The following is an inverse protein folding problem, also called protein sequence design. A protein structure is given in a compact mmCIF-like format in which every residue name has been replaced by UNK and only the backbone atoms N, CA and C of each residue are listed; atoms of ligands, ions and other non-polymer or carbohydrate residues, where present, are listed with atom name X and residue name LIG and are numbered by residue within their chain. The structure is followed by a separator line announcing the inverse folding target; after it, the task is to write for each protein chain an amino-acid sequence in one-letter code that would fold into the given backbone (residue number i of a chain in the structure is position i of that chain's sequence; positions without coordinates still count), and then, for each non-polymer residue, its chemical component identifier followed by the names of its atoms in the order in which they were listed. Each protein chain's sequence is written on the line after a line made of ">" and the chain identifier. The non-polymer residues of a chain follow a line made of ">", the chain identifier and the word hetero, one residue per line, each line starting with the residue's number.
data_IF_974652314283
#
_entry.id   IF_974652314283
#
_cell.length_a   1.000
_cell.length_b   1.000
_cell.length_c   1.000
_cell.angle_alpha   90.00
_cell.angle_beta   90.00
_cell.angle_gamma   90.00
#
_symmetry.space_group_name_H-M   'P 1'
#
loop_
_entity.id
_entity.type
_entity.pdbx_description
1 polymer ?
#
# COMPACT_ATOMS: atom_id res chain seq x y z
N UNK A 1 -3.88 -29.89 -10.28
CA UNK A 1 -3.00 -28.84 -10.14
C UNK A 1 -1.77 -28.55 -9.43
N UNK A 2 -0.93 -28.14 -10.47
CA UNK A 2 0.51 -27.64 -9.80
C UNK A 2 0.14 -26.50 -9.56
N UNK A 3 -0.01 -25.96 -8.43
CA UNK A 3 0.55 -24.55 -7.57
C UNK A 3 1.71 -24.29 -8.59
N UNK A 4 1.49 -23.26 -9.13
CA UNK A 4 2.93 -22.95 -9.68
C UNK A 4 3.26 -21.04 -8.70
N UNK A 5 4.07 -21.35 -7.41
CA UNK A 5 4.79 -20.26 -6.68
C UNK A 5 4.88 -19.10 -7.60
N UNK A 6 5.41 -18.88 -8.97
CA UNK A 6 5.78 -18.06 -9.99
C UNK A 6 4.70 -17.14 -10.51
N UNK A 7 3.48 -17.57 -10.58
CA UNK A 7 2.64 -17.45 -11.32
C UNK A 7 1.09 -16.47 -10.55
N UNK A 8 1.08 -15.30 -10.56
CA UNK A 8 -0.37 -14.47 -10.45
C UNK A 8 -1.23 -14.75 -10.94
N UNK A 9 -2.42 -14.52 -10.02
CA UNK A 9 -4.31 -14.91 -11.02
C UNK A 9 -4.73 -13.80 -11.38
N UNK A 10 -4.21 -12.74 -11.13
CA UNK A 10 -4.54 -11.32 -12.34
C UNK A 10 -4.38 -11.54 -14.15
N UNK A 11 -5.84 -11.48 -14.43
CA UNK A 11 -5.87 -11.47 -15.80
C UNK A 11 -5.08 -10.04 -16.12
N UNK A 12 -3.92 -9.55 -17.17
CA UNK A 12 -3.56 -8.53 -17.68
C UNK A 12 -4.40 -7.91 -18.67
N UNK A 13 -5.80 -8.12 -18.88
CA UNK A 13 -6.71 -7.56 -20.10
C UNK A 13 -7.76 -6.93 -19.18
N UNK A 14 -7.59 -5.97 -20.25
CA UNK A 14 -10.05 -5.37 -19.88
C UNK A 14 -10.53 -6.59 -20.44
N UNK A 15 -11.78 -6.52 -19.44
CA UNK A 15 -13.10 -7.58 -20.41
C UNK A 15 -13.37 -7.15 -21.23
N UNK A 16 -13.74 -5.80 -22.06
CA UNK A 16 -13.97 -5.88 -23.35
C UNK A 16 -12.36 -6.55 -24.67
N UNK A 17 -11.63 -6.60 -24.03
CA UNK A 17 -10.38 -7.04 -24.59
C UNK A 17 -10.33 -8.08 -25.05
N UNK A 18 -10.43 -8.99 -24.03
CA UNK A 18 -10.83 -10.90 -23.62
C UNK A 18 -12.12 -10.53 -24.32
N UNK A 19 -12.97 -10.25 -24.35
CA UNK A 19 -14.34 -10.19 -25.26
C UNK A 19 -13.75 -10.41 -26.87
N UNK A 20 -12.92 -9.10 -27.41
CA UNK A 20 -12.48 -8.83 -28.73
C UNK A 20 -11.68 -10.24 -28.94
N UNK A 21 -10.28 -10.36 -28.09
CA UNK A 21 -9.90 -11.66 -28.30
C UNK A 21 -10.44 -13.30 -28.67
N UNK A 22 -11.46 -13.07 -27.80
CA UNK A 22 -12.15 -14.58 -27.95
C UNK A 22 -13.08 -14.17 -29.61
N UNK A 23 -13.74 -12.98 -29.75
CA UNK A 23 -14.32 -12.83 -31.21
C UNK A 23 -13.43 -12.98 -32.05
N UNK A 24 -12.24 -12.75 -31.85
CA UNK A 24 -11.26 -12.58 -32.98
C UNK A 24 -10.75 -14.22 -33.20
N UNK A 25 -10.79 -15.16 -32.37
CA UNK A 25 -10.07 -16.58 -32.48
C UNK A 25 -10.65 -17.16 -33.76
N UNK A 26 -11.97 -16.49 -34.34
CA UNK A 26 -12.35 -17.50 -35.22
C UNK A 26 -13.24 -18.84 -34.94
N UNK A 27 -13.04 -18.57 -33.97
CA UNK A 27 -14.14 -20.10 -33.23
C UNK A 27 -16.22 -19.42 -33.24
N UNK A 28 -16.39 -18.50 -33.68
CA UNK A 28 -17.55 -18.03 -33.87
C UNK A 28 -18.05 -18.07 -35.27
N UNK A 29 -19.07 -18.12 -35.61
CA UNK A 29 -19.97 -17.30 -37.18
C UNK A 29 -20.12 -16.25 -36.11
N UNK A 30 -20.41 -15.08 -37.48
CA UNK A 30 -20.87 -13.96 -37.50
C UNK A 30 -21.67 -13.45 -36.22
N UNK A 31 -23.09 -14.30 -36.66
CA UNK A 31 -24.09 -14.24 -35.62
C UNK A 31 -24.03 -14.78 -33.95
N UNK A 32 -22.67 -15.81 -34.08
CA UNK A 32 -22.89 -16.27 -32.90
C UNK A 32 -21.63 -15.46 -32.32
N UNK A 33 -20.98 -14.68 -33.03
CA UNK A 33 -20.29 -13.60 -32.20
C UNK A 33 -21.10 -12.40 -31.29
N UNK A 34 -22.28 -11.84 -32.18
CA UNK A 34 -23.04 -10.94 -31.86
C UNK A 34 -24.04 -11.27 -30.53
N UNK A 35 -24.44 -12.61 -30.63
CA UNK A 35 -25.04 -13.74 -29.67
C UNK A 35 -23.96 -13.54 -28.13
N UNK A 36 -22.56 -13.73 -28.46
CA UNK A 36 -21.84 -14.23 -27.55
C UNK A 36 -21.36 -12.92 -26.69
N UNK A 37 -21.60 -11.48 -27.51
CA UNK A 37 -21.12 -10.33 -27.08
C UNK A 37 -22.59 -9.84 -25.91
N UNK A 38 -23.57 -10.48 -26.45
CA UNK A 38 -25.17 -10.06 -25.59
C UNK A 38 -25.12 -10.76 -24.34
N UNK A 39 -24.63 -11.91 -24.68
CA UNK A 39 -24.15 -13.18 -23.33
C UNK A 39 -23.26 -12.40 -22.55
N UNK A 40 -22.26 -11.78 -23.00
CA UNK A 40 -20.95 -11.32 -21.93
C UNK A 40 -21.93 -10.25 -21.10
N UNK A 41 -22.50 -9.19 -22.25
CA UNK A 41 -23.45 -7.79 -21.60
C UNK A 41 -23.95 -8.09 -20.26
N UNK A 42 -24.87 -9.47 -20.36
CA UNK A 42 -25.80 -9.59 -19.84
C UNK A 42 -25.12 -10.41 -18.39
N UNK A 43 -23.94 -11.01 -18.37
CA UNK A 43 -22.90 -11.04 -17.44
C UNK A 43 -22.55 -10.18 -16.47
N UNK A 44 -22.02 -8.72 -17.57
CA UNK A 44 -21.42 -7.95 -17.04
C UNK A 44 -22.71 -6.81 -16.00
N UNK A 45 -24.01 -7.25 -16.79
CA UNK A 45 -24.74 -6.48 -15.80
C UNK A 45 -25.36 -7.14 -14.44
N UNK A 46 -25.29 -8.13 -15.00
CA UNK A 46 -25.59 -9.58 -13.59
C UNK A 46 -24.73 -8.98 -12.07
N UNK A 47 -23.28 -9.12 -12.59
CA UNK A 47 -22.31 -9.16 -11.70
C UNK A 47 -22.20 -7.40 -11.24
N UNK A 48 -22.60 -6.22 -12.15
CA UNK A 48 -22.61 -4.94 -11.90
C UNK A 48 -23.70 -5.14 -10.50
N UNK A 49 -24.40 -5.26 -11.07
CA UNK A 49 -25.87 -5.35 -9.79
C UNK A 49 -25.67 -6.35 -7.98
N UNK A 50 -24.82 -7.09 -8.19
CA UNK A 50 -24.59 -8.33 -7.20
C UNK A 50 -23.35 -7.36 -6.58
N UNK A 51 -22.36 -6.41 -7.20
CA UNK A 51 -21.67 -6.32 -7.11
C UNK A 51 -21.43 -4.73 -5.73
N UNK A 52 -22.85 -4.01 -6.93
CA UNK A 52 -23.36 -2.65 -6.10
C UNK A 52 -23.98 -2.93 -4.69
N UNK A 53 -24.80 -4.34 -4.38
CA UNK A 53 -25.16 -4.43 -2.94
C UNK A 53 -23.67 -4.43 -1.95
N UNK A 54 -22.40 -5.46 -2.64
CA UNK A 54 -21.57 -5.41 -1.57
C UNK A 54 -20.71 -4.15 -1.46
N UNK A 55 -21.11 -3.24 -2.02
CA UNK A 55 -20.62 -1.87 -2.31
C UNK A 55 -21.06 -1.23 -1.00
N UNK A 56 -22.29 -1.39 -0.88
CA UNK A 56 -23.08 -0.33 0.01
C UNK A 56 -22.79 -1.11 1.10
N UNK A 57 -22.37 -2.41 1.74
CA UNK A 57 -22.69 -3.18 2.88
C UNK A 57 -21.40 -2.89 3.45
N UNK A 58 -19.71 -2.65 2.57
CA UNK A 58 -19.15 -2.19 2.79
C UNK A 58 -19.13 -0.66 3.84
N UNK A 59 -19.86 0.20 2.97
CA UNK A 59 -19.87 1.89 3.17
C UNK A 59 -20.59 1.79 4.51
N UNK A 60 -21.76 0.96 4.33
CA UNK A 60 -22.45 1.10 6.06
C UNK A 60 -21.90 0.35 6.90
N UNK A 61 -21.10 -0.61 6.92
CA UNK A 61 -19.95 -1.44 8.40
C UNK A 61 -18.78 -0.30 8.49
N UNK A 62 -18.45 0.59 7.57
CA UNK A 62 -17.32 1.66 7.62
C UNK A 62 -17.52 3.04 8.23
N UNK A 63 -19.11 3.36 8.50
CA UNK A 63 -19.63 4.27 8.79
C UNK A 63 -18.95 5.23 10.03
N UNK A 64 -19.40 3.83 11.26
CA UNK A 64 -18.82 4.68 12.31
C UNK A 64 -17.26 4.71 12.36
N UNK A 65 -16.89 4.47 11.54
CA UNK A 65 -15.15 4.68 11.70
C UNK A 65 -14.27 5.47 10.75
N UNK A 66 -15.38 5.80 9.72
CA UNK A 66 -14.85 7.07 8.50
C UNK A 66 -14.51 7.74 9.02
N UNK A 67 -13.17 8.43 9.06
CA UNK A 67 -12.60 9.96 9.33
C UNK A 67 -13.21 11.25 8.43
N UNK A 68 -13.77 10.80 7.48
CA UNK A 68 -13.78 11.59 6.33
C UNK A 68 -16.02 11.63 6.43
N UNK A 69 -16.39 10.94 7.06
CA UNK A 69 -18.16 11.42 6.82
C UNK A 69 -18.53 12.54 7.00
N UNK A 70 -19.17 12.93 6.30
CA UNK A 70 -19.98 14.22 5.56
C UNK A 70 -21.65 13.82 5.68
N UNK A 71 -21.76 12.96 6.14
CA UNK A 71 -23.12 12.66 6.23
C UNK A 71 -23.55 12.94 7.64
N UNK A 72 -24.93 12.75 8.29
CA UNK A 72 -24.98 12.62 9.89
C UNK A 72 -25.88 11.48 9.94
N UNK A 73 -25.75 11.12 11.12
CA UNK A 73 -25.94 9.64 11.80
C UNK A 73 -26.93 10.42 13.06
N UNK A 74 -28.14 9.63 13.31
CA UNK A 74 -28.92 9.56 14.87
C UNK A 74 -28.94 7.95 15.02
N UNK A 75 -28.13 7.21 15.01
CA UNK A 75 -27.89 5.98 15.36
C UNK A 75 -26.78 6.14 16.27
N UNK A 76 -26.74 5.22 17.54
CA UNK A 76 -25.89 5.62 18.40
C UNK A 76 -25.60 3.77 18.65
N UNK A 77 -24.11 3.41 18.16
CA UNK A 77 -23.66 2.82 17.98
C UNK A 77 -23.44 1.41 19.26
N UNK A 78 -23.65 0.87 20.17
CA UNK A 78 -23.27 0.13 20.91
C UNK A 78 -21.52 -0.50 20.60
N UNK A 79 -20.84 -0.70 22.10
CA UNK A 79 -19.47 -1.65 21.66
C UNK A 79 -19.85 -2.39 21.01
N UNK A 80 -21.15 -3.55 20.90
CA UNK A 80 -21.10 -4.81 20.32
C UNK A 80 -21.50 -4.36 18.95
N UNK A 81 -22.16 -3.73 18.19
CA UNK A 81 -22.65 -3.17 17.35
C UNK A 81 -20.66 -2.32 16.36
N UNK A 82 -20.26 -2.18 16.74
CA UNK A 82 -19.43 -1.27 16.94
C UNK A 82 -18.27 -2.64 16.17
N UNK A 83 -17.97 -3.24 16.69
CA UNK A 83 -17.34 -4.86 16.69
C UNK A 83 -17.78 -5.80 15.93
N UNK A 84 -19.51 -5.66 15.05
CA UNK A 84 -19.68 -6.57 14.17
C UNK A 84 -19.82 -5.39 13.23
N UNK A 85 -19.61 -3.96 12.72
CA UNK A 85 -19.49 -3.77 11.37
C UNK A 85 -18.07 -4.14 11.54
N UNK A 86 -16.89 -3.45 12.50
CA UNK A 86 -15.77 -4.06 11.72
C UNK A 86 -15.47 -5.62 11.68
N UNK A 87 -16.14 -6.39 12.33
CA UNK A 87 -15.85 -7.78 11.97
C UNK A 87 -16.28 -8.21 10.50
N UNK A 88 -17.66 -7.35 10.15
CA UNK A 88 -17.99 -7.53 8.82
C UNK A 88 -17.56 -6.64 7.57
N UNK A 89 -16.84 -5.75 8.23
CA UNK A 89 -16.32 -4.61 7.42
C UNK A 89 -14.79 -5.74 6.73
N UNK A 90 -14.32 -6.52 7.42
CA UNK A 90 -12.83 -6.88 7.59
C UNK A 90 -13.00 -7.96 7.01
N UNK A 91 -14.12 -8.87 6.75
CA UNK A 91 -14.62 -10.19 5.72
C UNK A 91 -14.84 -9.25 4.86
N UNK A 92 -15.95 -8.46 4.85
CA UNK A 92 -15.89 -8.18 3.34
C UNK A 92 -15.14 -8.00 2.08
N UNK A 93 -13.96 -6.90 2.94
CA UNK A 93 -13.16 -6.12 2.49
C UNK A 93 -11.74 -7.44 1.78
N UNK A 94 -11.58 -8.32 2.52
CA UNK A 94 -11.07 -9.63 2.17
C UNK A 94 -11.36 -10.23 0.90
N UNK A 95 -12.77 -10.45 1.07
CA UNK A 95 -13.41 -11.37 0.31
C UNK A 95 -13.47 -10.44 -1.04
N UNK A 96 -13.67 -9.31 -0.82
CA UNK A 96 -13.69 -8.21 -2.51
C UNK A 96 -12.23 -8.45 -3.14
N UNK A 97 -11.30 -8.22 -2.31
CA UNK A 97 -10.14 -8.22 -2.42
C UNK A 97 -9.47 -9.71 -3.02
N UNK A 98 -9.84 -10.29 -2.79
CA UNK A 98 -9.83 -11.72 -3.22
C UNK A 98 -10.08 -11.78 -4.58
N UNK A 99 -11.59 -11.39 -4.58
CA UNK A 99 -12.27 -11.67 -5.80
C UNK A 99 -11.28 -10.65 -6.79
N UNK A 100 -10.98 -9.90 -6.62
CA UNK A 100 -10.45 -8.75 -7.49
C UNK A 100 -8.79 -9.23 -7.79
N UNK A 101 -8.49 -10.33 -6.88
CA UNK A 101 -7.15 -11.32 -7.25
C UNK A 101 -5.78 -10.83 -6.47
N UNK A 102 -6.36 -10.05 -5.19
CA UNK A 102 -4.97 -9.56 -4.00
C UNK A 102 -5.01 -10.91 -3.33
N UNK A 103 -3.82 -10.86 -3.10
CA UNK A 103 -3.27 -11.59 -2.28
C UNK A 103 -2.30 -11.34 -0.84
N UNK A 104 -2.74 -11.60 0.51
CA UNK A 104 -2.92 -11.04 1.89
C UNK A 104 -1.21 -10.77 2.22
N UNK A 105 -0.30 -9.58 2.05
CA UNK A 105 1.26 -10.08 2.66
C UNK A 105 1.14 -10.28 3.73
N UNK A 106 2.36 -11.42 3.78
CA UNK A 106 2.47 -12.35 5.51
C UNK A 106 3.32 -10.59 6.00
N UNK A 107 3.03 -11.34 7.56
CA UNK A 107 4.57 -11.08 8.36
C UNK A 107 6.03 -10.68 7.95
N UNK A 108 5.99 -12.44 7.73
CA UNK A 108 7.35 -12.54 6.55
C UNK A 108 7.80 -11.53 5.69
N UNK A 109 6.86 -11.46 5.12
CA UNK A 109 7.22 -10.15 3.82
C UNK A 109 7.46 -9.03 4.32
N UNK A 110 6.42 -8.28 5.36
CA UNK A 110 6.56 -6.98 6.16
C UNK A 110 7.90 -7.46 7.26
N UNK A 111 8.38 -8.07 7.77
CA UNK A 111 9.81 -8.25 8.24
C UNK A 111 10.74 -8.29 7.31
N UNK A 112 10.76 -8.67 6.36
CA UNK A 112 11.80 -8.95 5.69
C UNK A 112 11.70 -7.55 4.72
N UNK A 113 10.56 -6.96 4.34
CA UNK A 113 10.54 -5.43 3.46
C UNK A 113 11.31 -4.50 4.79
N UNK A 114 11.25 -4.64 6.06
CA UNK A 114 12.24 -3.64 7.13
C UNK A 114 13.71 -4.30 7.28
N UNK A 115 14.06 -5.26 6.81
CA UNK A 115 15.40 -5.85 6.96
C UNK A 115 16.41 -5.41 5.58
N UNK A 116 15.84 -5.86 4.57
CA UNK A 116 16.31 -4.96 3.52
C UNK A 116 16.66 -3.74 3.47
N UNK A 117 17.56 -3.30 2.32
CA UNK A 117 17.88 -1.55 2.37
C UNK A 117 17.33 -1.27 1.47
N UNK A 118 16.29 -0.24 2.27
CA UNK A 118 15.37 0.68 1.58
C UNK A 118 16.05 1.54 0.10
N UNK A 119 15.42 2.17 -0.88
CA UNK A 119 15.89 2.94 -1.96
C UNK A 119 16.37 4.22 -0.72
N UNK A 120 15.16 4.44 0.13
CA UNK A 120 15.72 5.62 0.60
C UNK A 120 16.52 5.35 1.49
N UNK A 121 17.55 5.98 1.18
CA UNK A 121 19.24 6.41 2.49
C UNK A 121 18.53 6.45 4.44
N UNK A 122 17.71 6.72 4.28
CA UNK A 122 16.97 6.97 5.88
C UNK A 122 15.72 5.70 6.16
N UNK A 123 16.10 5.61 7.20
CA UNK A 123 14.81 4.25 7.97
C UNK A 123 14.05 5.48 8.28
N UNK A 124 13.12 4.71 7.87
CA UNK A 124 11.90 4.82 8.77
C UNK A 124 11.42 4.27 9.52
N UNK A 125 10.74 4.51 10.89
CA UNK A 125 10.52 3.68 11.57
C UNK A 125 8.46 3.93 11.88
N UNK A 126 8.23 2.33 12.02
CA UNK A 126 6.41 2.73 12.13
C UNK A 126 6.11 2.19 13.62
N UNK A 127 5.81 2.85 14.49
CA UNK A 127 4.95 2.16 15.55
C UNK A 127 3.68 1.15 15.90
N UNK A 128 3.84 0.08 15.48
CA UNK A 128 2.82 -0.73 15.41
C UNK A 128 1.93 -0.78 16.44
N UNK A 129 2.36 -0.63 17.26
CA UNK A 129 1.62 -0.37 18.83
C UNK A 129 0.37 0.70 18.95
N UNK A 130 0.72 1.53 17.71
CA UNK A 130 -0.42 2.58 17.39
C UNK A 130 -1.59 2.00 17.01
N UNK A 131 -1.69 0.63 16.36
CA UNK A 131 -2.55 0.21 15.49
C UNK A 131 -3.52 -1.03 16.28
N UNK A 132 -4.97 -1.16 16.68
CA UNK A 132 -5.36 -1.72 16.39
C UNK A 132 -5.32 -3.38 15.53
N UNK A 133 -5.59 -2.80 14.29
CA UNK A 133 -5.36 -3.82 13.51
C UNK A 133 -5.12 -3.65 11.76
N UNK A 134 -4.11 -4.17 11.21
CA UNK A 134 -3.94 -3.64 10.17
C UNK A 134 -3.84 -5.39 9.33
N UNK A 135 -3.90 -4.75 7.65
CA UNK A 135 -4.08 -5.65 6.87
C UNK A 135 -3.61 -5.00 5.41
N UNK A 136 -2.42 -5.48 4.80
CA UNK A 136 -2.38 -5.16 3.58
C UNK A 136 -2.43 -5.87 2.45
N UNK A 137 -2.49 -6.10 1.62
CA UNK A 137 -2.67 -6.66 0.44
C UNK A 137 -2.08 -6.30 -1.11
N UNK A 138 -1.46 -6.93 -1.92
CA UNK A 138 -0.94 -6.69 -3.24
C UNK A 138 -1.80 -7.38 -4.06
N UNK A 139 -1.61 -6.84 -5.45
CA UNK A 139 -2.07 -7.43 -6.31
C UNK A 139 -0.69 -7.12 -7.93
N UNK A 140 -0.31 -7.84 -8.58
CA UNK A 140 1.17 -7.41 -9.60
C UNK A 140 2.26 -7.19 -8.70
N UNK A 141 2.81 -7.97 -9.08
CA UNK A 141 4.79 -8.11 -8.81
C UNK A 141 5.35 -7.35 -10.27
N UNK A 142 6.46 -6.60 -10.44
CA UNK A 142 7.26 -6.16 -11.50
C UNK A 142 8.19 -5.61 -10.81
N UNK A 143 9.37 -5.72 -11.62
CA UNK A 143 10.65 -5.06 -11.31
C UNK A 143 10.67 -3.69 -12.26
N UNK A 144 10.86 -2.17 -11.68
CA UNK A 144 11.40 -1.05 -12.40
C UNK A 144 12.27 -1.29 -12.17
N UNK A 145 13.29 -0.25 -13.03
CA UNK A 145 14.61 0.78 -13.06
C UNK A 145 14.71 1.47 -12.33
N UNK A 146 15.34 1.97 -10.75
CA UNK A 146 15.48 3.05 -10.54
C UNK A 146 16.91 3.72 -10.55
N UNK A 147 16.95 4.73 -10.59
CA UNK A 147 18.65 5.22 -10.79
C UNK A 147 18.47 6.32 -9.40
N UNK A 148 19.54 5.71 -8.64
CA UNK A 148 20.41 5.51 -7.13
C UNK A 148 21.59 6.10 -7.77
N UNK A 149 21.79 7.33 -6.75
CA UNK A 149 22.62 8.53 -6.48
C UNK A 149 23.66 7.80 -5.16
N UNK A 150 25.11 6.93 -6.37
CA UNK A 150 25.65 6.03 -5.17
C UNK A 150 26.99 7.18 -4.99
N UNK A 151 27.14 7.82 -5.85
CA UNK A 151 28.02 9.31 -5.05
C UNK A 151 27.82 10.53 -5.90
N UNK A 152 27.99 11.93 -5.51
CA UNK A 152 28.06 13.08 -5.88
C UNK A 152 28.11 13.40 -7.29
N UNK A 153 28.51 12.37 -7.98
CA UNK A 153 28.20 12.36 -9.73
C UNK A 153 27.87 11.24 -9.99
N UNK A 154 27.81 10.44 -9.53
CA UNK A 154 27.62 8.84 -10.33
C UNK A 154 26.79 8.38 -9.86
N UNK A 155 25.28 7.56 -10.75
CA UNK A 155 24.23 7.00 -10.83
C UNK A 155 24.04 5.89 -10.85
N UNK A 156 23.35 4.67 -10.71
CA UNK A 156 23.59 3.38 -11.07
C UNK A 156 22.72 3.04 -11.33
N UNK A 157 21.58 2.74 -12.26
CA UNK A 157 20.47 1.87 -12.78
C UNK A 157 20.32 0.04 -12.21
N UNK A 158 19.42 0.35 -11.41
CA UNK A 158 19.21 -0.77 -10.29
C UNK A 158 18.10 -1.45 -10.64
N UNK A 159 17.99 -2.62 -10.93
CA UNK A 159 16.14 -3.42 -11.03
C UNK A 159 15.74 -3.57 -9.41
N UNK A 160 14.67 -2.73 -9.24
CA UNK A 160 13.78 -2.88 -8.03
C UNK A 160 12.46 -3.50 -8.33
N UNK A 161 12.34 -4.55 -6.88
CA UNK A 161 11.34 -4.87 -6.74
C UNK A 161 9.59 -4.26 -6.39
N UNK A 162 8.72 -4.46 -7.63
CA UNK A 162 7.85 -3.53 -6.92
C UNK A 162 6.67 -4.21 -6.72
N UNK A 163 5.29 -4.00 -5.72
CA UNK A 163 4.02 -4.30 -6.03
C UNK A 163 3.28 -3.29 -7.01
N UNK A 164 2.73 -3.56 -7.62
CA UNK A 164 2.38 -2.84 -8.50
C UNK A 164 0.72 -1.79 -8.06
N UNK A 165 0.31 -3.04 -7.32
CA UNK A 165 -1.34 -2.75 -6.32
C UNK A 165 -0.55 -3.00 -5.03
N UNK A 166 -1.03 -1.76 -4.13
CA UNK A 166 -1.26 -2.26 -2.88
C UNK A 166 -2.59 -1.83 -2.34
N UNK A 167 -3.06 -2.70 -1.57
CA UNK A 167 -4.20 -2.30 -0.53
C UNK A 167 -4.37 -2.13 0.98
N UNK A 168 -4.17 -0.95 1.47
CA UNK A 168 -4.00 -1.35 3.04
C UNK A 168 -4.94 -0.84 3.37
N UNK A 169 -5.13 -1.18 5.13
CA UNK A 169 -6.11 -1.04 6.22
C UNK A 169 -5.67 -1.29 7.08
N UNK A 170 -5.99 0.07 8.04
CA UNK A 170 -5.52 0.18 9.37
C UNK A 170 -6.41 0.67 10.28
N UNK A 171 -6.77 0.07 11.82
CA UNK A 171 -7.65 0.93 12.58
C UNK A 171 -6.51 1.02 13.69
N UNK A 172 -6.75 2.37 13.74
CA UNK A 172 -6.16 3.20 15.20
C UNK A 172 -6.83 2.52 16.65
N UNK A 173 -5.89 2.58 17.64
CA UNK A 173 -6.46 2.32 18.80
C UNK A 173 -7.32 3.63 19.36
N UNK A 174 -8.10 3.40 20.63
CA UNK A 174 -9.24 4.32 20.58
C UNK A 174 -8.05 5.21 21.69
N UNK A 175 -9.28 6.26 22.17
CA UNK A 175 -8.47 7.81 22.40
C UNK A 175 -7.70 7.39 24.12
N UNK A 176 -8.36 6.47 24.67
CA UNK A 176 -7.99 6.34 26.12
C UNK A 176 -6.57 5.60 25.92
N UNK A 177 -6.39 4.78 24.90
CA UNK A 177 -4.66 4.30 24.79
C UNK A 177 -3.75 5.42 24.62
N UNK A 178 -3.86 6.39 23.63
CA UNK A 178 -3.16 7.55 23.19
C UNK A 178 -3.23 8.58 24.11
N UNK A 179 -4.08 9.45 25.02
CA UNK A 179 -3.83 9.46 26.14
C UNK A 179 -2.69 8.97 27.01
N UNK A 180 -2.66 8.06 27.56
CA UNK A 180 -1.84 6.87 28.62
C UNK A 180 -0.23 7.06 27.97
N UNK A 181 -0.20 7.34 26.39
CA UNK A 181 0.84 7.28 25.67
C UNK A 181 1.23 8.75 25.85
N UNK A 182 0.14 9.59 26.46
CA UNK A 182 1.05 11.12 26.52
C UNK A 182 1.66 11.84 25.09
N UNK A 183 0.92 11.10 24.04
CA UNK A 183 0.62 11.29 22.49
C UNK A 183 0.10 13.00 22.04
N UNK A 184 0.87 13.73 21.84
CA UNK A 184 -0.07 15.51 21.69
C UNK A 184 0.21 15.28 19.80
N UNK A 185 -0.52 15.88 19.46
CA UNK A 185 -1.13 16.53 17.73
C UNK A 185 -1.23 15.43 17.38
N UNK A 186 -1.87 14.13 17.40
CA UNK A 186 -2.51 13.17 16.66
C UNK A 186 -3.16 13.87 15.32
N UNK A 187 -2.26 13.32 14.18
CA UNK A 187 -2.42 13.75 13.11
C UNK A 187 -4.24 12.48 12.31
N UNK A 188 -4.54 11.99 13.10
CA UNK A 188 -6.01 11.63 12.75
C UNK A 188 -6.64 10.73 13.61
N UNK A 189 -7.95 10.77 13.80
CA UNK A 189 -9.00 10.90 14.80
C UNK A 189 -8.48 9.37 16.09
N UNK A 190 -8.44 9.04 16.82
CA UNK A 190 -8.88 7.92 17.65
C UNK A 190 -10.24 7.02 17.07
N UNK A 191 -9.39 5.59 17.01
CA UNK A 191 -10.55 4.76 16.93
C UNK A 191 -11.18 4.31 15.30
N UNK A 192 -10.47 5.73 14.78
CA UNK A 192 -10.77 5.39 13.34
C UNK A 192 -10.18 4.48 12.70
N UNK A 193 -10.80 4.19 11.16
CA UNK A 193 -10.35 2.96 10.15
C UNK A 193 -9.28 4.35 9.15
N UNK A 194 -8.06 3.57 8.41
CA UNK A 194 -7.72 4.19 7.10
C UNK A 194 -7.44 3.18 5.84
N UNK A 195 -8.29 3.93 5.03
CA UNK A 195 -7.98 2.74 3.74
C UNK A 195 -7.61 3.50 2.77
N UNK A 196 -6.28 2.88 2.23
CA UNK A 196 -5.65 3.65 0.92
C UNK A 196 -5.27 2.01 -0.14
N UNK A 197 -5.75 2.89 -0.95
CA UNK A 197 -4.58 2.41 -2.11
C UNK A 197 -3.70 3.12 -3.04
N UNK A 198 -3.01 2.33 -2.94
CA UNK A 198 -1.47 2.76 -3.85
C UNK A 198 -0.99 1.84 -5.04
N UNK A 199 -0.14 2.60 -6.15
CA UNK A 199 0.65 1.70 -7.11
C UNK A 199 2.54 1.84 -7.07
N UNK A 200 3.12 0.87 -7.28
CA UNK A 200 3.98 0.64 -7.88
C UNK A 200 5.35 0.75 -6.61
N UNK A 201 5.14 0.75 -5.21
CA UNK A 201 5.25 0.65 -4.01
C UNK A 201 6.85 -0.55 -4.22
N UNK A 202 7.83 -0.09 -3.90
CA UNK A 202 9.17 -1.23 -3.36
C UNK A 202 8.80 -1.93 -2.42
N UNK A 203 8.86 -3.03 -2.96
CA UNK A 203 8.83 -3.88 -1.92
C UNK A 203 9.54 -4.22 -0.42
N UNK A 204 10.69 -3.21 -0.51
CA UNK A 204 11.39 -2.50 0.57
C UNK A 204 11.34 -1.27 1.03
N UNK A 205 10.59 -0.40 0.72
CA UNK A 205 9.91 0.33 1.06
C UNK A 205 8.58 0.21 1.51
N UNK A 206 7.84 -0.38 2.09
CA UNK A 206 6.82 -0.84 2.45
C UNK A 206 6.03 0.09 3.66
N UNK A 207 7.30 0.29 4.97
CA UNK A 207 7.28 0.92 5.36
C UNK A 207 6.62 2.45 5.53
N UNK A 208 6.70 2.91 4.37
CA UNK A 208 6.09 4.28 3.89
C UNK A 208 5.13 4.59 4.08
N UNK A 209 4.00 3.65 4.02
CA UNK A 209 2.69 3.38 3.34
C UNK A 209 1.74 3.87 4.83
N UNK A 210 2.77 3.83 6.10
CA UNK A 210 2.62 3.79 7.65
C UNK A 210 2.02 5.20 7.82
N UNK A 211 0.62 6.04 8.48
CA UNK A 211 0.57 7.12 9.00
C UNK A 211 1.57 7.82 10.22
N UNK A 212 2.24 6.56 10.66
CA UNK A 212 2.48 7.17 12.08
C UNK A 212 4.23 6.89 11.70
N UNK A 213 4.62 6.93 10.44
CA UNK A 213 6.01 7.10 10.06
C UNK A 213 6.92 7.96 10.81
N UNK A 214 7.99 7.90 11.44
CA UNK A 214 8.81 8.83 12.09
C UNK A 214 10.59 7.92 11.44
N UNK A 215 11.14 9.30 11.57
CA UNK A 215 12.02 9.51 10.45
C UNK A 215 13.51 9.12 11.68
N UNK A 216 13.74 8.14 11.68
CA UNK A 216 14.87 8.17 12.04
C UNK A 216 16.19 7.90 11.30
N UNK A 217 17.40 8.40 12.17
CA UNK A 217 18.82 8.23 11.01
C UNK A 217 19.37 6.93 10.98
N UNK A 218 20.29 6.14 9.96
CA UNK A 218 20.72 5.48 10.17
C UNK A 218 21.72 5.23 11.24
N UNK A 219 22.41 4.48 12.16
CA UNK A 219 23.63 5.01 13.06
C UNK A 219 24.52 5.09 11.99
N UNK A 220 25.17 4.55 10.95
CA UNK A 220 26.43 5.10 9.79
C UNK A 220 25.76 6.62 9.49
N UNK A 221 24.25 6.81 9.54
CA UNK A 221 24.64 8.50 9.31
C UNK A 221 24.84 9.14 9.95
N UNK A 222 24.51 8.76 11.79
CA UNK A 222 24.34 9.15 12.60
C UNK A 222 25.82 9.57 12.90
N UNK A 223 26.79 8.50 13.00
CA UNK A 223 28.33 8.17 12.76
C UNK A 223 28.77 9.15 11.63
N UNK A 224 28.40 9.42 10.50
CA UNK A 224 28.86 10.16 9.66
C UNK A 224 28.43 11.78 10.20
N UNK A 225 27.04 12.18 10.55
CA UNK A 225 26.76 13.31 11.21
C UNK A 225 27.44 13.63 12.22
N UNK A 226 27.57 12.62 13.28
CA UNK A 226 28.68 12.91 14.13
C UNK A 226 30.08 13.15 14.10
N UNK A 227 30.82 12.37 13.38
CA UNK A 227 32.04 12.26 12.58
C UNK A 227 32.73 12.85 11.52
N UNK A 228 31.85 14.04 11.23
CA UNK A 228 31.70 15.31 10.51
C UNK A 228 32.19 16.22 11.86
N UNK A 229 31.97 15.89 13.31
CA UNK A 229 32.18 16.83 14.05
C UNK A 229 33.81 16.37 14.61
N UNK A 230 34.66 15.44 13.38
CA UNK A 230 35.75 15.12 14.00
C UNK A 230 36.83 15.90 12.97
N UNK A 231 36.59 16.15 11.87
CA UNK A 231 36.71 16.55 10.64
C UNK A 231 36.98 18.16 10.75
N UNK A 232 35.81 18.86 10.81
CA UNK A 232 35.39 20.18 10.68
C UNK A 232 35.14 20.57 12.06
N UNK A 233 34.33 19.98 13.04
CA UNK A 233 34.17 20.79 14.09
C UNK A 233 34.89 20.59 14.99
N UNK A 234 35.67 19.62 15.11
CA UNK A 234 36.95 20.07 16.02
C UNK A 234 38.09 20.86 15.96
N UNK A 235 38.08 21.27 14.65
CA UNK A 235 39.53 22.47 14.49
C UNK A 235 38.40 23.68 14.33
N UNK A 236 37.27 23.95 14.33
CA UNK A 236 36.47 25.12 14.88
C UNK A 236 36.80 24.80 16.93
N UNK A 237 35.89 23.43 17.29
CA UNK A 237 36.41 23.65 18.76
C UNK A 237 37.65 24.13 19.22
N UNK A 238 38.55 23.34 18.88
CA UNK A 238 39.80 23.56 19.36
C UNK A 238 40.62 24.69 18.98
N UNK A 239 39.89 25.17 17.73
CA UNK A 239 40.77 26.59 18.07
C UNK A 239 40.06 28.21 18.78
N UNK A 240 38.60 27.16 18.78
CA UNK A 240 37.84 28.88 19.85
C UNK A 240 38.32 28.60 20.95
N UNK A 241 38.86 26.90 21.58
CA UNK A 241 39.21 26.74 23.11
C UNK A 241 40.24 27.57 23.64
N UNK A 242 40.90 28.04 22.77
CA UNK A 242 42.15 28.81 23.38
C UNK A 242 41.60 30.31 23.83
N UNK A 243 40.63 31.16 23.05
CA UNK A 243 40.16 31.88 23.14
C UNK A 243 39.03 31.92 24.09
N UNK A 244 38.50 30.87 24.39
CA UNK A 244 37.57 30.58 25.66
C UNK A 244 38.44 30.44 26.91
N UNK A 245 39.29 29.72 27.13
CA UNK A 245 40.15 29.57 28.02
C UNK A 245 40.78 30.73 28.55
N UNK A 246 41.52 31.58 27.57
CA UNK A 246 41.74 33.31 28.01
C UNK A 246 40.64 34.00 28.39
N UNK A 247 39.76 34.05 27.99
CA UNK A 247 38.29 34.60 28.43
C UNK A 247 38.17 34.03 30.07
N UNK A 248 38.01 32.31 30.11
CA UNK A 248 37.65 32.34 31.67
C UNK A 248 39.17 32.82 32.34
N UNK A 249 39.98 32.74 32.03
CA UNK A 249 41.36 33.31 32.75
C UNK A 249 41.39 34.86 33.32
N UNK A 250 40.44 35.42 32.10
CA UNK A 250 39.91 37.06 32.68
C UNK A 250 38.90 37.33 34.04
N UNK A 251 38.05 35.99 33.68
CA UNK A 251 36.66 36.28 34.72
C UNK A 251 37.37 35.73 35.86
N UNK A 252 37.87 34.90 36.02
CA UNK A 252 38.80 34.50 37.38
C UNK A 252 39.70 35.09 37.71
N UNK A 253 40.36 36.06 37.18
CA UNK A 253 40.85 37.10 37.62
C UNK A 253 40.38 38.57 38.18
N UNK A 254 39.07 38.50 37.66
CA UNK A 254 38.34 39.01 37.75
C UNK A 254 37.55 39.12 39.11
N UNK A 255 36.83 37.79 39.39
CA UNK A 255 36.39 37.03 40.96
C UNK A 255 37.24 37.19 41.61
N UNK A 256 38.65 36.83 41.72
CA UNK A 256 39.46 36.81 42.32
C UNK A 256 39.66 37.97 42.93
N UNK A 257 40.14 38.55 41.99
CA UNK A 257 40.30 40.36 42.51
C UNK A 257 39.07 41.44 43.25
N UNK A 258 38.18 41.24 43.05
CA UNK A 258 36.81 41.66 43.39
C UNK A 258 36.82 40.80 45.34
N UNK A 259 36.85 40.04 44.72
CA UNK A 259 36.87 39.21 46.28
C UNK A 259 38.18 39.47 47.39
N UNK A 260 39.42 39.66 47.18
CA UNK A 260 40.50 39.81 47.84
C UNK A 260 40.38 41.62 47.93
N UNK A 261 40.11 42.39 47.08
CA UNK A 261 40.01 43.87 47.33
C UNK A 261 38.54 44.59 48.23
N UNK A 262 37.92 43.61 48.58
CA UNK A 262 36.93 44.20 49.41
C UNK A 262 35.60 45.11 48.07
N UNK A 263 35.31 44.34 46.49
CA UNK A 263 34.37 44.81 45.75
C UNK A 263 34.60 45.77 44.72
N UNK A 264 35.78 46.21 45.19
CA UNK A 264 36.53 47.10 44.00
C UNK A 264 36.73 46.39 42.93
N UNK A 265 36.33 46.58 41.85
CA UNK A 265 36.69 46.25 40.48
C UNK A 265 38.03 46.36 39.63
N UNK A 266 38.82 45.68 38.87
CA UNK A 266 40.34 46.28 38.63
C UNK A 266 40.18 46.75 37.33
N UNK A 267 40.89 47.51 36.75
CA UNK A 267 41.12 48.21 35.32
C UNK A 267 41.50 47.02 34.25
N UNK A 268 40.53 47.17 33.40
CA UNK A 268 41.21 45.92 32.33
C UNK A 268 42.02 46.69 31.48
N UNK A 269 43.15 45.62 31.52
CA UNK A 269 44.61 46.25 30.87
C UNK A 269 44.19 46.02 29.19
N UNK A 270 44.40 46.13 28.08
CA UNK A 270 44.86 45.68 26.80
C UNK A 270 44.79 44.45 26.81
N UNK A 271 45.58 43.44 27.81
CA UNK A 271 45.68 42.15 27.18
C UNK A 271 44.12 41.97 27.75
N UNK A 272 43.68 41.61 28.97
CA UNK A 272 42.40 41.18 29.34
C UNK A 272 41.33 41.54 28.32
N UNK A 273 41.27 43.26 27.95
CA UNK A 273 40.03 43.04 26.89
C UNK A 273 40.36 42.03 25.53
N UNK A 274 42.04 41.83 24.53
CA UNK A 274 42.24 41.19 23.74
C UNK A 274 41.57 39.91 24.11
N UNK A 275 41.90 38.99 25.55
CA UNK A 275 41.49 37.57 25.31
C UNK A 275 39.54 37.86 25.39
N UNK A 276 39.20 39.00 26.40
CA UNK A 276 37.33 38.93 26.15
C UNK A 276 37.34 38.90 25.08
N UNK A 277 37.32 39.49 24.06
CA UNK A 277 37.48 39.67 22.25
C UNK A 277 37.61 38.53 21.73
N UNK A 278 38.79 37.98 21.86
CA UNK A 278 38.60 36.01 21.48
C UNK A 278 37.71 34.84 22.13
N UNK A 279 37.83 35.53 23.69
CA UNK A 279 36.31 34.36 24.01
C UNK A 279 35.19 34.79 23.18
N UNK A 280 34.73 35.88 23.17
CA UNK A 280 33.63 36.56 22.65
C UNK A 280 33.74 35.59 21.46
N UNK A 281 34.36 36.15 20.25
CA UNK A 281 34.48 35.57 18.89
C UNK A 281 34.58 34.01 18.96
N UNK A 282 35.42 33.19 19.57
CA UNK A 282 35.11 31.66 19.98
C UNK A 282 34.01 31.43 20.28
N UNK A 283 33.02 32.29 21.73
CA UNK A 283 31.81 31.52 21.39
C UNK A 283 30.73 32.05 20.58
N UNK A 284 30.86 32.97 19.61
CA UNK A 284 30.06 33.42 18.36
C UNK A 284 30.86 31.99 17.40
N UNK A 285 31.43 31.70 16.94
CA UNK A 285 32.28 31.06 15.87
C UNK A 285 31.40 29.60 16.34
N UNK A 286 31.30 28.62 18.02
CA UNK A 286 30.35 27.85 18.53
C UNK A 286 29.51 27.83 18.19
N UNK A 287 28.72 28.82 18.33
CA UNK A 287 27.24 29.25 18.19
C UNK A 287 26.55 29.26 17.14
N UNK A 288 27.58 29.75 16.07
CA UNK A 288 27.25 29.61 14.55
C UNK A 288 27.59 28.47 13.67
N UNK A 289 28.57 27.65 14.30
CA UNK A 289 28.61 26.07 13.58
C UNK A 289 27.48 24.83 14.53
N UNK A 290 26.91 25.25 15.93
CA UNK A 290 25.63 24.85 16.43
C UNK A 290 24.68 25.19 15.87
N UNK A 291 24.29 26.11 15.58
CA UNK A 291 23.12 26.43 14.47
C UNK A 291 22.77 25.89 12.73
N UNK A 292 24.35 26.28 12.58
CA UNK A 292 24.63 25.32 11.01
C UNK A 292 24.21 23.85 11.40
N UNK A 293 24.62 23.11 11.86
CA UNK A 293 24.85 22.08 12.03
C UNK A 293 22.94 21.36 12.31
N UNK A 294 22.39 22.30 13.40
CA UNK A 294 20.90 22.42 13.44
C UNK A 294 20.35 22.22 11.73
N UNK A 295 20.65 23.42 11.69
CA UNK A 295 19.48 23.58 10.34
C UNK A 295 19.82 22.97 9.32
N UNK A 296 21.40 22.05 9.30
CA UNK A 296 21.66 21.06 8.34
C UNK A 296 20.86 19.73 8.46
N UNK A 297 20.74 19.35 9.66
CA UNK A 297 19.50 18.28 9.94
C UNK A 297 18.65 18.68 10.03
N UNK A 298 17.92 19.39 10.05
CA UNK A 298 16.42 20.19 10.04
C UNK A 298 15.99 20.21 8.49
N UNK A 299 16.66 20.68 7.63
CA UNK A 299 16.84 20.73 6.39
C UNK A 299 17.01 19.37 5.45
N UNK A 300 17.56 18.38 6.04
CA UNK A 300 17.62 16.84 5.18
C UNK A 300 16.29 16.41 6.03
N UNK A 301 15.73 16.27 7.16
CA UNK A 301 14.20 16.04 7.34
C UNK A 301 13.59 16.62 6.89
N UNK A 302 13.42 17.90 6.56
CA UNK A 302 11.87 18.72 5.82
C UNK A 302 12.25 17.90 4.14
N UNK A 303 13.77 18.16 3.65
CA UNK A 303 13.95 17.13 2.14
C UNK A 303 13.33 15.75 2.49
N UNK A 304 13.71 14.87 3.29
CA UNK A 304 12.91 13.65 3.01
C UNK A 304 11.60 13.52 3.20
N UNK A 305 11.31 14.24 4.34
CA UNK A 305 9.59 14.23 4.19
C UNK A 305 8.84 14.77 2.87
N UNK A 306 9.41 15.69 2.42
CA UNK A 306 9.27 16.43 1.16
C UNK A 306 9.02 15.41 -0.07
N UNK A 307 10.51 14.34 -0.11
CA UNK A 307 10.74 13.43 -1.18
C UNK A 307 9.26 12.17 -0.81
N UNK A 308 9.50 11.78 0.16
CA UNK A 308 8.20 10.92 1.03
C UNK A 308 7.02 10.99 0.36
N UNK A 309 6.58 12.45 0.44
CA UNK A 309 5.22 13.38 0.64
C UNK A 309 4.57 13.07 -1.36
N UNK A 310 5.99 13.45 -2.09
CA UNK A 310 5.63 14.09 -3.04
C UNK A 310 6.01 12.87 -3.90
N UNK A 311 6.44 11.17 -3.26
CA UNK A 311 6.44 10.08 -4.04
C UNK A 311 5.03 9.26 -3.68
N UNK A 312 4.48 9.54 -2.20
CA UNK A 312 3.06 8.89 -1.75
C UNK A 312 2.31 9.42 -2.97
N UNK A 313 2.36 10.84 -3.19
CA UNK A 313 1.06 11.63 -4.54
C UNK A 313 0.93 11.10 -5.13
N UNK A 314 2.35 10.81 -5.96
CA UNK A 314 1.66 10.44 -7.30
C UNK A 314 1.41 9.02 -7.11
N UNK A 315 2.26 7.67 -5.89
CA UNK A 315 1.38 6.68 -5.96
C UNK A 315 0.41 6.21 -4.96
N UNK A 316 -0.26 7.42 -4.66
CA UNK A 316 -1.59 7.16 -4.59
C UNK A 316 -2.68 6.80 -5.09
N UNK A 317 -3.55 5.88 -5.61
CA UNK A 317 -4.84 5.77 -6.14
C UNK A 317 -5.91 5.78 -5.43
N UNK A 318 -6.31 5.61 -4.58
CA UNK A 318 -8.03 6.19 -3.63
C UNK A 318 -7.00 6.24 -2.62
N UNK A 319 -8.61 6.57 -1.32
CA UNK A 319 -8.55 6.70 0.01
C UNK A 319 -10.09 6.27 0.21
N UNK A 320 -10.02 6.22 1.83
CA UNK A 320 -11.12 5.38 2.44
C UNK A 320 -12.10 5.24 1.86
N UNK A 321 -13.48 5.68 1.68
CA UNK A 321 -14.33 4.76 0.85
C UNK A 321 -14.68 4.82 -0.67
N UNK A 322 -13.57 5.39 -1.28
CA UNK A 322 -13.27 6.00 -2.85
C UNK A 322 -12.30 4.56 -2.85
N UNK A 323 -11.83 3.61 -1.79
CA UNK A 323 -11.18 2.39 -2.12
C UNK A 323 -11.83 1.70 -2.68
N UNK A 324 -13.16 1.37 -1.67
CA UNK A 324 -14.21 0.53 -2.07
C UNK A 324 -14.78 0.31 -3.36
N UNK A 325 -14.84 1.77 -3.99
CA UNK A 325 -15.60 1.60 -5.51
C UNK A 325 -14.34 0.95 -6.28
N UNK A 326 -13.31 1.61 -5.88
CA UNK A 326 -11.97 1.14 -6.86
C UNK A 326 -11.58 -0.41 -6.59
N UNK A 327 -11.40 -0.82 -5.55
CA UNK A 327 -11.86 -2.47 -5.58
C UNK A 327 -12.75 -3.50 -6.10
N UNK A 328 -14.06 -2.95 -5.36
CA UNK A 328 -15.45 -3.50 -6.55
C UNK A 328 -15.42 -3.89 -7.69
N UNK A 329 -14.83 -2.47 -7.94
CA UNK A 329 -14.65 -2.39 -10.15
C UNK A 329 -13.77 -3.37 -10.22
N UNK A 330 -12.44 -3.21 -9.78
CA UNK A 330 -11.13 -4.30 -9.74
C UNK A 330 -12.24 -5.61 -10.22
N UNK A 331 -13.12 -6.00 -8.78
CA UNK A 331 -13.18 -7.80 -8.59
C UNK A 331 -14.03 -7.83 -9.84
N UNK A 332 -15.46 -6.69 -10.22
CA UNK A 332 -16.29 -7.31 -10.88
C UNK A 332 -15.61 -7.61 -12.67
N UNK A 333 -14.34 -7.05 -12.81
CA UNK A 333 -13.90 -7.10 -13.79
C UNK A 333 -13.04 -8.52 -14.15
N UNK A 334 -12.27 -8.44 -13.07
CA UNK A 334 -11.94 -10.22 -12.68
C UNK A 334 -13.05 -11.10 -13.16
N UNK A 335 -13.67 -11.08 -12.32
CA UNK A 335 -15.19 -11.86 -11.95
C UNK A 335 -15.56 -12.00 -13.35
N UNK A 336 -15.81 -11.18 -14.35
CA UNK A 336 -16.59 -11.37 -15.55
C UNK A 336 -15.56 -11.73 -16.32
N UNK A 337 -14.17 -11.45 -16.16
CA UNK A 337 -13.09 -12.11 -17.08
C UNK A 337 -13.15 -13.80 -17.20
N UNK A 338 -13.13 -14.32 -15.88
CA UNK A 338 -12.92 -15.67 -15.24
C UNK A 338 -14.11 -16.09 -15.52
N UNK A 339 -15.62 -15.64 -15.68
CA UNK A 339 -16.74 -16.72 -16.37
C UNK A 339 -16.94 -16.61 -17.30
N UNK A 340 -16.41 -15.09 -18.30
CA UNK A 340 -16.58 -15.66 -19.85
C UNK A 340 -15.65 -16.63 -20.30
N UNK A 341 -14.46 -16.72 -19.92
CA UNK A 341 -12.95 -17.62 -20.48
C UNK A 341 -13.90 -19.31 -20.18
N UNK A 342 -13.86 -18.98 -19.04
CA UNK A 342 -14.65 -20.47 -18.19
C UNK A 342 -15.65 -21.37 -19.13
N UNK A 343 -16.73 -20.08 -19.14
CA UNK A 343 -17.82 -20.60 -20.47
C UNK A 343 -17.46 -20.66 -21.92
N UNK A 344 -16.17 -19.58 -22.52
CA UNK A 344 -16.08 -19.80 -23.93
C UNK A 344 -15.45 -21.11 -24.13
N UNK A 345 -14.61 -21.26 -22.85
CA UNK A 345 -13.65 -23.00 -23.43
C UNK A 345 -14.48 -23.77 -23.46
N UNK A 346 -15.36 -23.76 -21.91
CA UNK A 346 -16.43 -25.59 -22.07
C UNK A 346 -17.09 -25.44 -23.20
N UNK A 347 -17.76 -23.88 -23.93
CA UNK A 347 -18.30 -24.23 -25.00
C UNK A 347 -17.95 -24.66 -26.07
N UNK A 348 -16.40 -24.51 -26.26
CA UNK A 348 -15.91 -25.42 -27.69
C UNK A 348 -15.19 -26.59 -27.16
N UNK A 349 -15.83 -27.18 -25.92
CA UNK A 349 -15.73 -28.75 -25.83
C UNK A 349 -16.86 -29.40 -26.13
N UNK A 350 -16.72 -30.48 -27.00
CA UNK A 350 -18.18 -31.49 -27.36
C UNK A 350 -18.64 -31.91 -26.46
N UNK A 351 -17.19 -32.98 -25.62
CA UNK A 351 -17.49 -34.01 -24.79
C UNK A 351 -17.76 -32.91 -23.13
N UNK A 352 -17.60 -32.02 -22.93
CA UNK A 352 -17.09 -31.32 -21.70
C UNK A 352 -15.63 -31.17 -21.24
N UNK A 353 -15.23 -30.93 -20.33
CA UNK A 353 -13.99 -30.14 -19.52
C UNK A 353 -13.88 -30.59 -18.04
N UNK A 354 -12.45 -31.63 -17.46
CA UNK A 354 -12.65 -31.53 -16.10
C UNK A 354 -12.00 -30.21 -15.50
N UNK A 355 -12.48 -29.41 -14.28
CA UNK A 355 -11.52 -28.28 -13.59
C UNK A 355 -9.80 -28.43 -13.93
N UNK A 356 -9.27 -29.66 -13.66
CA UNK A 356 -7.97 -29.53 -14.35
C UNK A 356 -7.77 -29.16 -15.49
N UNK A 357 -8.46 -29.68 -16.85
CA UNK A 357 -7.95 -29.80 -18.16
C UNK A 357 -8.64 -28.31 -18.70
N UNK A 358 -9.99 -27.53 -18.15
CA UNK A 358 -9.98 -26.87 -18.42
C UNK A 358 -8.98 -25.38 -18.10
N UNK A 359 -8.33 -25.64 -16.72
CA UNK A 359 -7.78 -24.33 -15.91
C UNK A 359 -6.19 -24.73 -17.62
N UNK A 360 -5.69 -26.05 -17.32
CA UNK A 360 -4.34 -25.90 -18.21
C UNK A 360 -4.76 -25.33 -19.54
N UNK A 361 -6.37 -25.72 -20.31
CA UNK A 361 -6.58 -24.83 -21.86
C UNK A 361 -6.57 -23.77 -21.70
N UNK A 362 -6.93 -23.10 -20.52
CA UNK A 362 -6.92 -21.62 -20.52
C UNK A 362 -6.05 -20.92 -20.33
N UNK A 363 -4.79 -21.46 -19.28
CA UNK A 363 -3.94 -20.97 -19.54
C UNK A 363 -2.61 -20.84 -20.52
N UNK A 364 -2.84 -22.37 -21.10
CA UNK A 364 -1.97 -22.03 -21.85
C UNK A 364 -2.56 -21.45 -23.50
N UNK A 365 -3.53 -20.61 -23.71
CA UNK A 365 -4.11 -20.05 -24.49
C UNK A 365 -3.52 -18.80 -24.20
N UNK A 366 -3.32 -18.14 -22.91
CA UNK A 366 -2.99 -17.19 -22.56
C UNK A 366 -1.58 -17.02 -22.50
N UNK A 367 -0.50 -18.08 -22.40
CA UNK A 367 0.56 -18.10 -22.00
C UNK A 367 1.07 -17.89 -23.87
N UNK A 368 0.00 -18.96 -24.77
CA UNK A 368 0.71 -19.14 -25.78
C UNK A 368 0.58 -17.35 -27.10
N UNK A 369 -0.42 -17.19 -26.94
CA UNK A 369 -1.02 -16.31 -27.36
C UNK A 369 -0.52 -14.83 -27.13
N UNK A 370 -0.30 -14.81 -26.07
CA UNK A 370 0.07 -13.30 -25.39
C UNK A 370 1.22 -13.13 -24.20
N UNK A 371 2.00 -14.36 -23.88
CA UNK A 371 3.09 -14.27 -23.41
C UNK A 371 2.44 -13.57 -22.14
N UNK A 372 1.51 -14.44 -21.45
CA UNK A 372 0.35 -13.71 -19.87
C UNK A 372 1.09 -15.29 -18.90
N UNK A 373 1.42 -15.41 -18.75
CA UNK A 373 1.34 -16.30 -17.46
C UNK A 373 0.84 -16.11 -15.88
N UNK A 374 -0.39 -16.84 -15.94
CA UNK A 374 -1.28 -16.62 -14.60
C UNK A 374 -1.47 -17.85 -14.05
N UNK A 375 -2.08 -18.19 -12.96
CA UNK A 375 -2.52 -19.30 -12.10
C UNK A 375 -3.64 -18.82 -12.14
N UNK A 376 -4.95 -19.56 -13.42
CA UNK A 376 -6.41 -19.25 -13.43
C UNK A 376 -6.84 -19.68 -12.19
N UNK A 377 -7.99 -19.22 -11.84
CA UNK A 377 -8.79 -19.37 -10.81
C UNK A 377 -10.18 -19.92 -11.64
N UNK A 378 -9.47 -21.14 -11.29
CA UNK A 378 -10.61 -22.17 -12.06
C UNK A 378 -12.02 -22.52 -11.33
N UNK A 379 -12.07 -23.09 -10.02
CA UNK A 379 -12.46 -23.42 -9.34
C UNK A 379 -13.55 -22.45 -9.19
N UNK A 380 -13.26 -21.20 -8.74
CA UNK A 380 -14.43 -20.01 -8.64
C UNK A 380 -15.05 -19.79 -10.10
N UNK A 381 -14.51 -19.49 -11.36
CA UNK A 381 -15.49 -19.65 -12.39
C UNK A 381 -16.13 -20.40 -12.54
N UNK A 382 -15.78 -22.08 -12.38
CA UNK A 382 -17.23 -23.18 -12.46
C UNK A 382 -18.11 -22.97 -11.45
N UNK A 383 -17.96 -22.40 -10.26
CA UNK A 383 -18.73 -22.23 -9.19
C UNK A 383 -19.94 -21.09 -9.65
N UNK A 384 -18.85 -19.75 -10.40
CA UNK A 384 -20.19 -18.87 -10.82
C UNK A 384 -20.89 -19.80 -11.84
N UNK A 385 -20.04 -19.81 -12.85
CA UNK A 385 -21.14 -20.78 -13.95
C UNK A 385 -22.36 -21.78 -13.14
N UNK A 386 -21.68 -22.53 -12.31
CA UNK A 386 -22.94 -23.82 -11.94
C UNK A 386 -24.04 -22.80 -11.54
N UNK A 387 -23.52 -21.98 -10.26
CA UNK A 387 -24.92 -20.69 -9.81
C UNK A 387 -25.74 -20.18 -11.01
N UNK A 388 -25.06 -19.68 -11.65
CA UNK A 388 -25.70 -19.08 -12.71
C UNK A 388 -26.27 -20.37 -13.95
N UNK A 389 -26.56 -21.62 -13.49
CA UNK A 389 -26.61 -22.76 -14.05
C UNK A 389 -26.56 -22.84 -15.43
N UNK A 390 -25.13 -22.26 -15.92
CA UNK A 390 -24.46 -21.63 -17.38
C UNK A 390 -23.75 -23.30 -17.49
N UNK A 391 -23.00 -24.20 -16.65
CA UNK A 391 -22.77 -25.22 -16.64
C UNK A 391 -23.51 -26.12 -15.67
N UNK A 392 -22.75 -27.82 -15.98
CA UNK A 392 -23.51 -28.91 -15.36
C UNK A 392 -22.50 -30.26 -15.29
N UNK A 393 -22.24 -31.00 -14.20
CA UNK A 393 -21.46 -31.63 -13.97
C UNK A 393 -22.10 -33.12 -15.01
N UNK A 394 -21.84 -33.44 -16.15
CA UNK A 394 -22.18 -34.86 -16.87
C UNK A 394 -21.47 -36.33 -16.66
N UNK A 395 -20.80 -36.26 -15.75
CA UNK A 395 -20.24 -37.58 -15.52
C UNK A 395 -18.90 -37.61 -14.60
N UNK A 396 -17.73 -38.39 -14.97
CA UNK A 396 -16.60 -38.14 -14.17
C UNK A 396 -15.33 -39.00 -15.01
N UNK A 397 -14.37 -38.50 -14.83
CA UNK A 397 -13.57 -38.84 -15.88
C UNK A 397 -12.41 -40.07 -15.01
N UNK A 398 -11.79 -41.19 -15.57
CA UNK A 398 -11.60 -41.82 -15.03
C UNK A 398 -10.68 -42.01 -13.71
N UNK A 399 -9.91 -40.51 -13.42
CA UNK A 399 -9.30 -40.30 -12.16
C UNK A 399 -10.51 -40.02 -11.14
N UNK A 400 -11.84 -39.74 -11.35
CA UNK A 400 -12.99 -39.54 -10.40
C UNK A 400 -13.22 -38.19 -10.37
N UNK A 401 -12.23 -36.91 -11.69
CA UNK A 401 -12.53 -36.14 -11.78
C UNK A 401 -14.02 -35.40 -12.52
N UNK A 402 -14.88 -34.38 -11.54
CA UNK A 402 -16.17 -33.79 -12.31
C UNK A 402 -15.95 -33.70 -14.12
N UNK A 403 -16.74 -33.87 -14.67
CA UNK A 403 -16.99 -32.99 -16.23
C UNK A 403 -17.76 -32.32 -16.69
N UNK A 404 -17.30 -30.79 -16.89
CA UNK A 404 -18.62 -30.07 -16.76
C UNK A 404 -18.86 -29.70 -18.20
N UNK A 405 -19.95 -29.52 -18.56
CA UNK A 405 -20.58 -29.05 -20.05
C UNK A 405 -21.39 -27.97 -20.01
N UNK A 406 -21.31 -27.30 -20.52
CA UNK A 406 -21.91 -25.55 -20.73
C UNK A 406 -23.61 -26.13 -21.50
N UNK A 407 -24.37 -24.80 -21.49
CA UNK A 407 -25.32 -24.66 -22.41
C UNK A 407 -25.32 -24.03 -23.43
N UNK A 408 -25.74 -24.42 -24.44
CA UNK A 408 -25.68 -23.73 -25.65
C UNK A 408 -25.35 -22.19 -25.78
N UNK A 409 -25.10 -21.40 -26.81
CA UNK A 409 -25.04 -20.09 -26.46
C UNK A 409 -26.90 -19.69 -26.97
N UNK A 410 -27.48 -19.97 -27.01
CA UNK A 410 -28.77 -19.60 -27.16
C UNK A 410 -29.59 -19.96 -25.99
N UNK A 411 -28.63 -21.45 -25.23
CA UNK A 411 -29.57 -21.40 -23.67
C UNK A 411 -29.28 -20.78 -22.51
N UNK A 412 -27.53 -19.85 -23.07
CA UNK A 412 -27.32 -19.26 -22.07
C UNK A 412 -28.13 -18.02 -21.85
N UNK A 413 -27.79 -17.28 -23.42
CA UNK A 413 -28.48 -16.23 -23.51
C UNK A 413 -30.38 -15.89 -22.88
N UNK A 414 -30.93 -16.71 -22.93
CA UNK A 414 -32.38 -17.29 -22.34
C UNK A 414 -32.11 -17.05 -21.19
N UNK A 415 -31.05 -18.01 -20.27
CA UNK A 415 -31.16 -18.22 -18.92
C UNK A 415 -30.47 -17.08 -18.53
N UNK A 416 -29.81 -16.00 -18.92
CA UNK A 416 -29.33 -14.86 -18.60
C UNK A 416 -30.32 -13.92 -18.26
N UNK A 417 -31.19 -14.23 -19.48
CA UNK A 417 -32.56 -13.21 -19.63
C UNK A 417 -33.50 -13.15 -18.40
N UNK A 418 -33.89 -14.70 -18.07
CA UNK A 418 -34.99 -15.20 -17.39
C UNK A 418 -34.12 -14.98 -15.83
N UNK A 419 -33.01 -14.76 -15.52
CA UNK A 419 -32.07 -14.33 -14.11
C UNK A 419 -32.38 -13.34 -14.00
N UNK A 420 -32.05 -12.04 -15.14
CA UNK A 420 -32.10 -10.93 -15.16
C UNK A 420 -33.32 -10.31 -14.71
N UNK A 421 -34.71 -11.16 -15.26
CA UNK A 421 -35.85 -10.53 -15.21
C UNK A 421 -36.71 -11.10 -13.86
N UNK A 422 -35.78 -11.96 -12.94
CA UNK A 422 -35.82 -12.63 -12.14
C UNK A 422 -35.32 -11.94 -10.60
N UNK A 423 -34.74 -11.17 -10.75
CA UNK A 423 -33.83 -10.55 -9.52
C UNK A 423 -35.11 -9.85 -8.70
N UNK A 424 -35.53 -9.16 -9.28
CA UNK A 424 -37.09 -8.56 -8.05
C UNK A 424 -38.49 -9.40 -8.47
N UNK A 425 -38.18 -10.36 -7.53
CA UNK A 425 -40.13 -10.82 -7.62
C UNK A 425 -40.55 -10.12 -6.55
N UNK A 426 -41.72 -8.89 -7.31
CA UNK A 426 -42.54 -8.30 -6.32
C UNK A 426 -43.93 -8.78 -7.12
N UNK A 427 -44.10 -9.92 -7.97
CA UNK A 427 -45.20 -10.67 -8.16
C UNK A 427 -45.38 -11.73 -7.45
N UNK A 428 -45.42 -11.86 -6.40
CA UNK A 428 -45.71 -12.81 -5.39
C UNK A 428 -47.33 -12.65 -4.88
#
# INVERSE_FOLDING_TARGET
>A
MTEYRDRERFIPFRKSEIIRLICEEGSFSPGDQEKFRSFCKMTESIYHFEFHKKLEYLKENYYPFNPDNDTRTIHQYSPDEIRKCEDNLLENFKEILNNANYEQITEADLAYAMEKESLFKISIFVDFDDFDSQVIFYRGTATQKATLKKWLIQTVKTDVPVFERIAIFIKFKDAAYFETKKRKNLQFEPGSMIIKLFKNIPKADMEMLFPNTQVRMKPKDVVLMVGSLIGGGIAVFLKASAGLIAMASVFWFLTRSFVLNGGEMPNLGPAQISAMVAGGSALAAIGAYALKQWNSYKNRKIRFMKILGDNLYFKNLDNNAGVFHHIIDAAEEEECKEAVLGYYFLLRSENGLTESALDDVIEAWLEKKYNVLIDFEIKDALRKLETLELCRITGQNENGENIYQTLSLDAACKKMDDVWDNYFQFNV
#
